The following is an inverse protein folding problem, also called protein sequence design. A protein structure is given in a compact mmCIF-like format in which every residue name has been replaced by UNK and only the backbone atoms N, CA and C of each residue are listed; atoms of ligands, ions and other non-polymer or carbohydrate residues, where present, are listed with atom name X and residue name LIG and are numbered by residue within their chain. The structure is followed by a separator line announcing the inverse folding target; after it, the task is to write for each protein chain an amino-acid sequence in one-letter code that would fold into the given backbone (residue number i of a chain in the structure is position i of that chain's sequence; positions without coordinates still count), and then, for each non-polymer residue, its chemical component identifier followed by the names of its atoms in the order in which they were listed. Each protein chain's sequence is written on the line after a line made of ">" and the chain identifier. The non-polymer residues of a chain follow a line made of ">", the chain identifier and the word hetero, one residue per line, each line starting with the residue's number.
data_IF_132761868730
#
_entry.id   IF_132761868730
#
_cell.length_a   1.000
_cell.length_b   1.000
_cell.length_c   1.000
_cell.angle_alpha   90.00
_cell.angle_beta   90.00
_cell.angle_gamma   90.00
#
_symmetry.space_group_name_H-M   'P 1'
#
loop_
_entity.id
_entity.type
_entity.pdbx_description
1 polymer ?
#
# COMPACT_ATOMS: atom_id res chain seq x y z
N UNK A 1 11.28 -90.38 -11.16
CA UNK A 1 11.91 -89.04 -11.27
C UNK A 1 11.07 -87.97 -12.12
N UNK A 2 10.50 -87.01 -11.54
CA UNK A 2 9.34 -85.79 -12.10
C UNK A 2 10.38 -84.70 -12.22
N UNK A 3 10.14 -84.08 -13.22
CA UNK A 3 10.45 -82.61 -14.01
C UNK A 3 9.80 -81.75 -13.22
N UNK A 4 10.15 -81.13 -12.42
CA UNK A 4 9.44 -79.29 -12.34
C UNK A 4 10.12 -78.24 -13.15
N UNK A 5 9.00 -77.81 -14.01
CA UNK A 5 9.26 -76.92 -14.74
C UNK A 5 9.12 -75.37 -14.27
N UNK A 6 10.34 -74.62 -14.64
CA UNK A 6 10.37 -73.41 -13.80
C UNK A 6 9.92 -72.54 -15.28
N UNK A 7 9.10 -71.80 -14.29
CA UNK A 7 8.58 -71.01 -15.24
C UNK A 7 8.89 -69.14 -15.16
N UNK A 8 9.75 -68.65 -16.09
CA UNK A 8 10.63 -67.53 -16.00
C UNK A 8 9.05 -66.79 -16.16
N UNK A 9 9.04 -65.80 -15.08
CA UNK A 9 8.21 -64.58 -15.19
C UNK A 9 8.86 -63.19 -15.55
N UNK A 10 8.14 -62.96 -16.25
CA UNK A 10 8.72 -61.60 -17.24
C UNK A 10 8.14 -60.28 -16.34
N UNK A 11 8.80 -59.40 -15.56
CA UNK A 11 8.60 -58.34 -14.66
C UNK A 11 8.55 -57.22 -15.89
N UNK A 12 7.10 -57.20 -16.30
CA UNK A 12 7.43 -55.89 -17.62
C UNK A 12 7.10 -54.31 -16.42
N UNK A 13 8.33 -53.49 -17.01
CA UNK A 13 8.62 -52.60 -16.42
C UNK A 13 7.45 -51.63 -16.70
N UNK A 14 6.47 -50.88 -16.04
CA UNK A 14 5.92 -50.22 -16.76
C UNK A 14 6.50 -48.30 -16.41
N UNK A 15 7.32 -48.11 -17.57
CA UNK A 15 7.83 -46.70 -17.73
C UNK A 15 6.38 -45.43 -17.41
N UNK A 16 6.36 -44.94 -16.73
CA UNK A 16 5.70 -43.44 -16.02
C UNK A 16 5.63 -42.86 -16.68
N UNK A 17 5.58 -42.63 -18.16
CA UNK A 17 5.85 -41.40 -19.23
C UNK A 17 5.36 -40.22 -18.16
N UNK A 18 5.73 -39.46 -18.08
CA UNK A 18 5.35 -38.15 -17.55
C UNK A 18 5.23 -37.57 -18.74
N UNK A 19 4.30 -36.85 -18.75
CA UNK A 19 4.26 -36.41 -19.99
C UNK A 19 3.96 -34.82 -19.45
N UNK A 20 5.07 -33.99 -20.31
CA UNK A 20 5.46 -32.73 -20.26
C UNK A 20 4.86 -31.62 -20.60
N UNK A 21 4.21 -31.30 -19.55
CA UNK A 21 2.43 -30.05 -19.58
C UNK A 21 2.98 -29.15 -20.19
N UNK A 22 2.72 -29.26 -21.68
CA UNK A 22 3.37 -27.89 -22.66
C UNK A 22 2.92 -26.22 -22.03
N UNK A 23 4.16 -25.81 -22.12
CA UNK A 23 3.78 -24.17 -20.89
C UNK A 23 2.66 -23.44 -22.37
N UNK A 24 2.24 -22.50 -21.55
CA UNK A 24 1.35 -21.55 -22.37
C UNK A 24 2.28 -20.54 -23.04
N UNK A 25 1.65 -20.49 -24.10
CA UNK A 25 1.78 -19.22 -25.27
C UNK A 25 1.00 -18.05 -24.76
N UNK A 26 1.53 -16.92 -25.32
CA UNK A 26 1.37 -15.66 -25.55
C UNK A 26 -0.13 -15.79 -25.94
N UNK A 27 -0.50 -16.52 -26.82
CA UNK A 27 -1.99 -16.47 -27.30
C UNK A 27 -2.82 -17.35 -26.74
N UNK A 28 -2.44 -18.70 -25.49
CA UNK A 28 -3.04 -19.15 -24.80
C UNK A 28 -3.40 -18.14 -23.78
N UNK A 29 -2.60 -17.28 -23.14
CA UNK A 29 -3.31 -16.34 -22.35
C UNK A 29 -3.69 -14.81 -22.72
N UNK A 30 -3.55 -14.47 -24.15
CA UNK A 30 -5.00 -13.91 -24.88
C UNK A 30 -6.54 -14.44 -24.37
N UNK A 31 -6.40 -16.10 -25.06
CA UNK A 31 -7.81 -16.73 -25.19
C UNK A 31 -8.32 -16.69 -23.72
N UNK A 32 -7.15 -16.98 -22.61
CA UNK A 32 -7.91 -17.05 -21.30
C UNK A 32 -8.37 -15.47 -20.84
N UNK A 33 -7.82 -14.66 -20.66
CA UNK A 33 -8.27 -13.30 -20.38
C UNK A 33 -9.45 -13.09 -21.08
N UNK A 34 -9.46 -13.89 -22.79
CA UNK A 34 -10.80 -13.06 -23.55
C UNK A 34 -12.16 -13.71 -22.58
N UNK A 35 -11.67 -15.35 -22.24
CA UNK A 35 -13.63 -16.31 -21.92
C UNK A 35 -13.09 -15.74 -20.11
N UNK A 36 -12.48 -14.97 -19.52
CA UNK A 36 -12.47 -14.38 -18.08
C UNK A 36 -11.70 -15.09 -17.13
N UNK A 37 -11.09 -16.34 -17.48
CA UNK A 37 -10.26 -17.26 -16.96
C UNK A 37 -9.20 -16.30 -16.56
N UNK A 38 -9.40 -15.05 -15.55
CA UNK A 38 -8.15 -14.39 -15.26
C UNK A 38 -7.04 -15.41 -14.60
N UNK A 39 -7.68 -15.84 -13.26
CA UNK A 39 -6.54 -16.61 -12.43
C UNK A 39 -5.81 -17.30 -13.23
N UNK A 40 -6.36 -18.47 -13.73
CA UNK A 40 -5.61 -19.52 -14.50
C UNK A 40 -4.92 -18.06 -15.63
N UNK A 41 -4.81 -17.27 -16.09
CA UNK A 41 -3.68 -16.57 -17.01
C UNK A 41 -2.79 -15.96 -16.35
N UNK A 42 -3.01 -15.51 -15.06
CA UNK A 42 -1.94 -14.91 -14.12
C UNK A 42 -1.28 -16.13 -13.53
N UNK A 43 -1.85 -17.38 -13.36
CA UNK A 43 -1.14 -18.41 -12.55
C UNK A 43 0.05 -18.66 -14.02
N UNK A 44 -0.26 -18.91 -15.32
CA UNK A 44 0.83 -19.15 -15.74
C UNK A 44 1.27 -17.86 -17.09
N UNK A 45 1.56 -16.61 -16.39
CA UNK A 45 2.01 -15.46 -17.26
C UNK A 45 3.58 -16.06 -17.23
N UNK A 46 4.39 -16.53 -16.22
CA UNK A 46 5.64 -17.26 -16.41
C UNK A 46 6.03 -18.34 -17.28
N UNK A 47 5.39 -18.71 -18.03
CA UNK A 47 5.30 -19.93 -18.71
C UNK A 47 6.00 -19.17 -20.17
N UNK A 48 5.56 -17.88 -20.32
CA UNK A 48 5.84 -16.75 -21.81
C UNK A 48 7.69 -16.69 -20.99
N UNK A 49 8.53 -17.07 -21.82
CA UNK A 49 10.11 -16.85 -21.51
C UNK A 49 10.16 -15.26 -20.71
N UNK A 50 11.34 -14.72 -20.21
CA UNK A 50 11.56 -13.25 -19.92
C UNK A 50 11.87 -12.75 -20.74
N UNK A 51 12.53 -13.47 -21.84
CA UNK A 51 13.32 -12.83 -23.08
C UNK A 51 11.60 -12.21 -24.35
N UNK A 52 10.55 -13.20 -24.49
CA UNK A 52 9.52 -13.04 -25.40
C UNK A 52 8.47 -11.90 -24.55
N UNK A 53 8.40 -11.47 -23.27
CA UNK A 53 7.29 -10.98 -22.49
C UNK A 53 7.85 -9.43 -23.04
N UNK A 54 7.18 -9.15 -24.17
CA UNK A 54 7.52 -7.93 -25.10
C UNK A 54 6.07 -6.78 -24.57
N UNK A 55 6.11 -5.83 -24.64
CA UNK A 55 4.77 -4.86 -24.59
C UNK A 55 3.19 -5.56 -24.80
N UNK A 56 3.35 -6.37 -25.50
CA UNK A 56 1.75 -7.25 -25.85
C UNK A 56 1.51 -8.10 -24.48
N UNK A 57 2.72 -8.86 -24.06
CA UNK A 57 2.59 -9.55 -23.17
C UNK A 57 2.12 -8.52 -21.80
N UNK A 58 3.09 -7.26 -21.68
CA UNK A 58 2.53 -6.70 -20.51
C UNK A 58 1.04 -6.36 -20.35
N UNK A 59 0.73 -5.66 -21.44
CA UNK A 59 -0.94 -5.94 -22.01
C UNK A 59 -1.70 -6.58 -21.24
N UNK A 60 -1.42 -8.17 -21.62
CA UNK A 60 -1.92 -9.16 -21.55
C UNK A 60 -2.34 -9.38 -19.79
N UNK A 61 -0.59 -9.22 -19.58
CA UNK A 61 -0.75 -9.03 -18.02
C UNK A 61 -1.34 -8.47 -17.02
N UNK A 62 -1.25 -7.04 -17.23
CA UNK A 62 -1.94 -6.42 -16.81
C UNK A 62 -3.42 -6.63 -16.68
N UNK A 63 -4.09 -7.24 -17.91
CA UNK A 63 -5.22 -7.62 -17.97
C UNK A 63 -5.61 -8.84 -17.01
N UNK A 64 -5.41 -9.71 -17.00
CA UNK A 64 -5.60 -10.94 -16.45
C UNK A 64 -5.42 -10.35 -15.09
N UNK A 65 -4.20 -9.61 -14.53
CA UNK A 65 -4.16 -9.12 -13.30
C UNK A 65 -5.04 -8.65 -12.49
N UNK A 66 -5.93 -7.50 -13.09
CA UNK A 66 -6.68 -6.55 -13.30
C UNK A 66 -8.27 -7.53 -13.07
N UNK A 67 -8.44 -8.55 -14.03
CA UNK A 67 -9.27 -9.21 -14.01
C UNK A 67 -9.18 -10.50 -12.96
N UNK A 68 -8.35 -11.03 -12.45
CA UNK A 68 -8.13 -11.82 -11.43
C UNK A 68 -8.46 -11.03 -10.07
N UNK A 69 -7.66 -9.91 -9.64
CA UNK A 69 -7.92 -9.28 -8.23
C UNK A 69 -9.22 -8.91 -8.20
N UNK A 70 -9.70 -8.08 -9.45
CA UNK A 70 -11.25 -7.32 -9.89
C UNK A 70 -12.59 -8.58 -9.55
N UNK A 71 -12.31 -9.90 -9.75
CA UNK A 71 -13.09 -10.78 -9.53
C UNK A 71 -12.86 -11.70 -8.25
N UNK A 72 -11.91 -11.30 -7.39
CA UNK A 72 -12.13 -11.63 -6.12
C UNK A 72 -13.36 -11.80 -5.10
N UNK A 73 -13.91 -12.24 -4.51
CA UNK A 73 -15.14 -11.96 -3.48
C UNK A 73 -14.67 -11.70 -2.39
N UNK A 74 -15.51 -10.72 -1.64
CA UNK A 74 -15.14 -9.69 -0.64
C UNK A 74 -15.63 -10.25 1.04
N UNK A 75 -15.64 -11.50 0.44
CA UNK A 75 -15.66 -12.38 1.84
C UNK A 75 -14.33 -12.25 2.57
N UNK A 76 -13.43 -12.63 2.25
CA UNK A 76 -11.87 -12.50 2.99
C UNK A 76 -11.35 -11.50 2.24
N UNK A 77 -11.24 -10.13 2.86
CA UNK A 77 -10.70 -8.76 2.75
C UNK A 77 -8.90 -9.11 3.00
N UNK A 78 -8.68 -9.80 3.96
CA UNK A 78 -7.25 -9.98 3.92
C UNK A 78 -6.58 -11.23 2.82
N UNK A 79 -7.32 -12.41 2.15
CA UNK A 79 -6.89 -12.84 1.24
C UNK A 79 -6.56 -11.79 -0.09
N UNK A 80 -7.45 -11.05 0.10
CA UNK A 80 -7.32 -9.66 -1.43
C UNK A 80 -6.25 -9.13 -0.95
N UNK A 81 -5.76 -9.03 -0.27
CA UNK A 81 -4.44 -7.78 0.30
C UNK A 81 -3.56 -8.79 -0.23
N UNK A 82 -3.18 -9.96 0.39
CA UNK A 82 -2.24 -11.35 0.05
C UNK A 82 -2.22 -11.23 -1.84
N UNK A 83 -3.20 -11.73 -2.34
CA UNK A 83 -2.99 -12.11 -3.70
C UNK A 83 -2.51 -10.48 -4.54
N UNK A 84 -3.07 -9.62 -4.30
CA UNK A 84 -2.65 -8.03 -4.26
C UNK A 84 -0.74 -8.23 -4.58
N UNK A 85 -0.42 -7.67 -3.61
CA UNK A 85 1.26 -7.98 -2.96
C UNK A 85 1.64 -9.36 -3.92
N UNK A 86 1.26 -10.23 -3.85
CA UNK A 86 1.82 -11.66 -4.45
C UNK A 86 2.00 -11.14 -6.19
N UNK A 87 0.80 -10.80 -6.67
CA UNK A 87 1.25 -9.93 -8.11
C UNK A 87 1.83 -9.33 -8.61
N UNK A 88 1.84 -7.89 -7.02
CA UNK A 88 3.02 -6.68 -7.40
C UNK A 88 4.12 -7.39 -7.40
N UNK A 89 4.54 -8.41 -6.77
CA UNK A 89 6.00 -8.38 -6.43
C UNK A 89 6.68 -9.80 -7.04
N UNK A 90 5.63 -10.39 -8.07
CA UNK A 90 5.64 -11.50 -8.98
C UNK A 90 5.85 -10.50 -10.67
N UNK A 91 5.09 -9.27 -10.39
CA UNK A 91 5.28 -8.79 -11.86
C UNK A 91 5.38 -7.32 -11.96
N UNK A 92 6.58 -7.08 -10.94
CA UNK A 92 6.52 -5.51 -11.07
C UNK A 92 5.91 -4.05 -12.04
N UNK A 93 6.30 -4.90 -13.59
CA UNK A 93 6.79 -3.86 -14.36
C UNK A 93 4.97 -3.74 -14.92
N UNK A 94 4.10 -4.50 -13.89
CA UNK A 94 2.12 -4.74 -14.62
C UNK A 94 2.05 -2.80 -14.00
N UNK A 95 2.66 -2.55 -12.42
CA UNK A 95 2.46 -1.14 -12.20
C UNK A 95 2.61 -0.41 -12.69
N UNK A 96 3.42 -0.21 -13.98
CA UNK A 96 3.17 1.00 -15.31
C UNK A 96 1.67 0.74 -15.84
N UNK A 97 0.74 -0.04 -15.51
CA UNK A 97 -0.37 0.10 -16.29
C UNK A 97 -1.52 0.88 -15.54
N UNK A 98 -2.14 1.58 -15.97
CA UNK A 98 -3.14 2.52 -15.60
C UNK A 98 -4.15 1.65 -15.48
N UNK A 99 -4.79 0.43 -16.40
CA UNK A 99 -5.83 -0.39 -16.08
C UNK A 99 -5.21 -1.04 -14.73
N UNK A 100 -4.29 -1.55 -14.34
CA UNK A 100 -3.93 -2.78 -13.82
C UNK A 100 -3.73 -1.86 -12.28
N UNK A 101 -3.23 -0.89 -11.81
CA UNK A 101 -3.30 0.20 -11.33
C UNK A 101 -4.52 0.62 -10.68
N UNK A 102 -5.88 1.09 -11.65
CA UNK A 102 -6.91 1.65 -11.10
C UNK A 102 -7.55 0.57 -10.96
N UNK A 103 -7.60 -0.82 -10.96
CA UNK A 103 -8.15 -1.60 -10.27
C UNK A 103 -7.61 -1.96 -8.98
N UNK A 104 -6.15 -2.20 -9.16
CA UNK A 104 -5.49 -2.64 -7.73
C UNK A 104 -5.61 -1.68 -6.60
N UNK A 105 -5.90 -0.43 -6.86
CA UNK A 105 -5.92 1.15 -6.13
C UNK A 105 -7.73 0.52 -5.75
N UNK A 106 -8.38 0.23 -6.50
CA UNK A 106 -9.75 0.56 -5.81
C UNK A 106 -10.26 -0.74 -5.03
N UNK A 107 -9.79 -1.81 -5.50
CA UNK A 107 -9.92 -3.56 -4.47
C UNK A 107 -9.21 -2.62 -3.21
N UNK A 108 -7.81 -2.30 -3.48
CA UNK A 108 -6.50 -2.57 -2.49
C UNK A 108 -7.72 -1.65 -1.40
N UNK A 109 -7.99 -0.68 -1.42
CA UNK A 109 -8.77 0.54 -0.55
C UNK A 109 -9.64 -0.45 -0.13
N UNK A 110 -10.71 -1.14 -0.54
CA UNK A 110 -11.52 -1.69 0.02
C UNK A 110 -11.08 -3.16 1.09
N UNK A 111 -10.05 -3.76 0.63
CA UNK A 111 -9.36 -4.27 1.24
C UNK A 111 -8.41 -4.26 2.38
N UNK A 112 -7.81 -3.07 2.14
CA UNK A 112 -7.12 -2.24 3.96
C UNK A 112 -8.42 -1.82 4.61
N UNK A 113 -9.29 -1.50 3.75
CA UNK A 113 -10.32 -0.99 5.17
C UNK A 113 -11.01 -1.88 6.21
N UNK A 114 -11.31 -3.19 5.15
CA UNK A 114 -11.46 -4.63 6.01
C UNK A 114 -10.43 -4.89 6.88
N UNK A 115 -8.98 -4.83 6.44
CA UNK A 115 -8.27 -5.67 7.59
C UNK A 115 -7.90 -4.21 9.01
N UNK A 116 -8.55 -2.83 8.60
CA UNK A 116 -8.63 -1.93 9.88
C UNK A 116 -9.38 -2.30 10.78
N UNK A 117 -10.30 -2.24 9.70
CA UNK A 117 -11.89 -2.58 10.64
C UNK A 117 -12.09 -4.04 11.37
N UNK A 118 -11.62 -5.01 11.05
CA UNK A 118 -11.06 -6.29 11.73
C UNK A 118 -10.55 -6.78 12.43
N UNK A 119 -9.01 -6.34 11.67
CA UNK A 119 -7.67 -7.00 12.49
C UNK A 119 -7.46 -6.97 13.89
N UNK A 120 -7.53 -8.04 14.37
CA UNK A 120 -6.45 -7.42 16.19
C UNK A 120 -5.44 -6.96 15.76
N UNK A 121 -4.91 -7.06 14.77
CA UNK A 121 -3.39 -6.57 14.56
C UNK A 121 -3.13 -5.24 13.63
N UNK A 122 -3.47 -4.81 14.16
CA UNK A 122 -3.88 -3.22 13.08
C UNK A 122 -2.17 -2.98 12.45
N UNK A 123 -1.30 -2.96 13.67
CA UNK A 123 0.04 -2.93 12.51
C UNK A 123 0.68 -3.52 11.63
N UNK A 124 0.12 -4.81 11.69
CA UNK A 124 0.47 -5.62 10.04
C UNK A 124 -0.39 -5.27 9.11
N UNK A 125 -1.52 -4.74 9.18
CA UNK A 125 -2.37 -3.93 8.50
C UNK A 125 -1.76 -2.54 8.03
N UNK A 126 -1.54 -1.93 8.89
CA UNK A 126 -0.86 -0.59 8.37
C UNK A 126 0.73 -0.99 7.30
N UNK A 127 1.58 -2.04 8.06
CA UNK A 127 3.01 -1.83 7.52
C UNK A 127 2.18 -2.75 5.59
N UNK A 128 1.87 -3.59 5.93
CA UNK A 128 1.29 -4.19 4.48
C UNK A 128 0.67 -2.70 3.49
N UNK A 129 -0.27 -1.85 3.84
CA UNK A 129 -0.92 -0.82 3.32
C UNK A 129 0.16 0.17 2.87
N UNK A 130 1.07 0.13 3.39
CA UNK A 130 2.49 1.01 3.67
C UNK A 130 3.27 0.38 2.49
N UNK A 131 3.56 -0.47 2.39
CA UNK A 131 4.28 -1.19 1.27
C UNK A 131 3.36 -1.34 0.09
N UNK A 132 1.96 -1.79 0.03
CA UNK A 132 0.88 -1.34 -1.05
C UNK A 132 1.48 0.01 -2.21
N UNK A 133 1.20 1.08 -1.03
CA UNK A 133 1.38 2.17 -1.18
C UNK A 133 2.89 2.68 -2.37
N UNK A 134 3.52 2.10 -1.81
CA UNK A 134 5.33 1.96 -1.85
C UNK A 134 5.60 1.63 -3.70
N UNK A 135 5.12 0.33 -3.81
CA UNK A 135 4.76 -0.43 -5.03
C UNK A 135 4.10 1.14 -6.26
N UNK A 136 3.04 1.44 -5.81
CA UNK A 136 2.49 2.43 -6.56
C UNK A 136 2.96 4.06 -6.51
N UNK A 137 4.27 4.58 -6.01
CA UNK A 137 4.51 5.35 -5.49
C UNK A 137 4.12 6.78 -6.09
N UNK A 138 4.20 7.04 -7.22
CA UNK A 138 3.45 8.16 -8.22
C UNK A 138 1.98 8.20 -7.72
N UNK A 139 1.05 7.09 -7.46
CA UNK A 139 0.04 7.69 -7.38
C UNK A 139 -0.75 8.30 -6.02
N UNK A 140 -0.42 9.72 -6.32
CA UNK A 140 -0.84 10.45 -5.05
C UNK A 140 -2.15 10.12 -4.19
N UNK A 141 -2.80 10.15 -5.20
CA UNK A 141 -4.45 10.26 -4.73
C UNK A 141 -4.83 9.13 -3.91
N UNK A 142 -4.07 7.85 -4.51
CA UNK A 142 -4.58 6.43 -3.60
C UNK A 142 -3.48 6.32 -2.49
N UNK A 143 -2.16 7.32 -2.21
CA UNK A 143 -1.81 7.66 -0.83
C UNK A 143 -2.54 8.40 -0.55
N UNK A 144 -3.25 9.49 -0.73
CA UNK A 144 -4.33 9.95 0.07
C UNK A 144 -5.51 9.41 0.60
N UNK A 145 -6.18 9.01 -0.28
CA UNK A 145 -7.15 7.83 0.18
C UNK A 145 -7.19 6.97 0.96
N UNK A 146 -5.80 6.57 1.15
CA UNK A 146 -5.20 5.16 1.98
C UNK A 146 -5.10 6.31 3.72
N UNK A 147 -4.53 7.73 2.96
CA UNK A 147 -4.27 8.41 4.56
C UNK A 147 -5.60 8.75 5.16
N UNK A 148 -6.27 8.69 4.42
CA UNK A 148 -7.71 8.84 5.00
C UNK A 148 -8.33 7.83 5.50
N UNK A 149 -8.29 6.51 5.07
CA UNK A 149 -8.82 5.55 5.71
C UNK A 149 -8.14 5.30 6.72
N UNK A 150 -6.72 4.76 6.75
CA UNK A 150 -5.75 5.08 8.21
C UNK A 150 -6.33 6.45 9.16
N UNK A 151 -6.51 7.26 9.24
CA UNK A 151 -6.80 8.24 10.04
C UNK A 151 -8.35 8.33 10.69
N UNK A 152 -9.27 6.94 9.56
CA UNK A 152 -10.54 6.79 9.91
C UNK A 152 -10.77 5.71 11.15
N UNK A 153 -9.74 4.33 10.54
CA UNK A 153 -9.73 2.82 11.58
C UNK A 153 -8.27 2.70 12.40
N UNK A 154 -7.55 3.74 12.13
CA UNK A 154 -6.57 3.56 13.09
C UNK A 154 -6.31 4.76 14.11
N UNK A 155 -5.40 4.95 14.59
CA UNK A 155 -4.87 6.10 15.21
C UNK A 155 -4.59 7.17 13.93
N UNK A 156 -4.69 8.49 14.23
CA UNK A 156 -4.66 9.45 13.20
C UNK A 156 -3.07 9.85 13.02
N UNK A 157 -2.36 10.28 13.58
CA UNK A 157 -1.13 10.30 13.86
C UNK A 157 -0.33 8.78 12.38
N UNK A 158 -1.16 7.58 12.45
CA UNK A 158 -0.57 6.91 11.62
C UNK A 158 -0.90 7.04 10.83
N UNK A 159 -1.74 7.83 9.93
CA UNK A 159 -1.93 8.06 8.46
C UNK A 159 -0.79 9.24 7.98
N UNK A 160 0.07 10.05 8.98
CA UNK A 160 1.11 10.72 8.47
C UNK A 160 1.81 10.33 7.08
N UNK A 161 1.95 9.09 7.23
CA UNK A 161 3.32 8.67 6.62
C UNK A 161 2.24 8.39 5.29
N UNK A 162 1.30 8.37 5.21
CA UNK A 162 0.38 8.28 3.74
C UNK A 162 -0.04 9.24 3.22
N UNK A 163 -0.16 10.80 3.78
CA UNK A 163 -0.31 12.16 3.43
C UNK A 163 1.28 12.91 3.15
N UNK A 164 2.13 12.07 3.58
CA UNK A 164 3.54 12.63 3.47
C UNK A 164 3.64 12.11 1.72
N UNK A 165 3.29 11.15 2.31
CA UNK A 165 3.75 10.66 0.53
C UNK A 165 2.65 11.62 -0.61
N UNK A 166 1.70 11.19 -0.47
CA UNK A 166 0.55 12.10 -1.45
C UNK A 166 1.03 13.40 -1.40
N UNK A 167 1.47 14.60 0.04
CA UNK A 167 1.78 15.57 -0.47
C UNK A 167 3.62 15.89 -0.89
N UNK A 168 4.21 15.09 -0.66
CA UNK A 168 5.66 15.45 -1.27
C UNK A 168 5.68 15.08 -2.88
N UNK A 169 4.73 13.94 -3.65
CA UNK A 169 4.61 13.64 -4.65
C UNK A 169 3.91 14.98 -5.67
N UNK A 170 2.83 15.50 -4.98
CA UNK A 170 1.53 16.60 -5.52
C UNK A 170 0.93 16.96 -4.50
N UNK A 171 0.96 18.07 -3.89
CA UNK A 171 0.58 18.60 -2.97
C UNK A 171 -0.90 19.62 -3.99
N UNK A 172 -2.06 19.60 -3.62
CA UNK A 172 -3.05 20.54 -4.09
C UNK A 172 -3.89 21.33 -3.12
N UNK A 173 -4.33 22.53 -3.48
CA UNK A 173 -5.56 23.46 -2.72
C UNK A 173 -6.29 22.37 -1.52
N UNK A 174 -6.75 21.44 -2.62
CA UNK A 174 -7.92 20.58 -1.97
C UNK A 174 -7.03 19.66 -0.77
N UNK A 175 -5.90 18.93 -0.86
CA UNK A 175 -5.47 18.18 0.10
C UNK A 175 -4.93 18.75 0.98
N UNK A 176 -4.42 20.38 1.03
CA UNK A 176 -4.32 20.78 2.35
C UNK A 176 -5.69 21.67 3.25
N UNK A 177 -6.60 21.63 2.27
CA UNK A 177 -7.55 22.36 3.12
C UNK A 177 -8.45 21.39 3.96
N UNK A 178 -8.28 19.79 3.99
CA UNK A 178 -8.77 18.41 4.21
C UNK A 178 -8.41 18.23 5.59
N UNK A 179 -9.38 18.65 6.56
CA UNK A 179 -9.75 18.15 8.05
C UNK A 179 -8.90 16.85 8.30
N UNK A 180 -8.40 16.18 7.73
CA UNK A 180 -8.02 14.65 7.86
C UNK A 180 -6.55 14.88 8.56
N UNK A 181 -6.04 15.82 7.40
CA UNK A 181 -4.27 16.19 7.54
C UNK A 181 -4.11 16.82 8.49
N UNK A 182 -5.09 18.35 9.12
CA UNK A 182 -4.89 18.53 9.97
C UNK A 182 -5.07 17.89 11.61
N UNK A 183 -5.91 16.85 11.52
CA UNK A 183 -6.02 16.05 13.00
C UNK A 183 -5.35 15.34 13.03
N UNK A 184 -4.53 14.58 11.54
CA UNK A 184 -3.49 13.73 11.84
C UNK A 184 -1.88 14.49 12.26
N UNK A 185 -1.55 15.94 12.02
CA UNK A 185 -0.96 16.65 12.16
C UNK A 185 -0.53 17.12 13.70
N UNK A 186 -1.95 17.71 13.93
CA UNK A 186 -1.84 17.82 15.33
C UNK A 186 -1.92 16.61 16.21
N UNK A 187 -2.40 15.52 15.93
CA UNK A 187 -2.17 14.20 15.98
C UNK A 187 -0.50 14.20 16.71
N UNK A 188 0.39 13.98 15.85
CA UNK A 188 1.24 13.98 15.18
C UNK A 188 2.13 14.52 16.51
N UNK A 189 2.08 15.76 16.52
CA UNK A 189 2.45 17.02 17.36
C UNK A 189 2.10 16.72 18.62
N UNK A 190 1.21 16.44 18.99
CA UNK A 190 0.85 15.76 20.33
C UNK A 190 1.47 14.53 21.44
N UNK A 191 2.43 14.13 20.03
CA UNK A 191 3.23 12.84 20.58
C UNK A 191 4.61 12.94 21.08
N UNK A 192 4.91 12.32 22.31
CA UNK A 192 6.07 12.34 22.96
C UNK A 192 7.54 11.95 21.70
N UNK A 193 8.34 12.09 21.48
CA UNK A 193 10.06 12.35 21.10
C UNK A 193 10.17 10.56 20.51
N UNK A 194 9.92 10.26 21.33
CA UNK A 194 10.06 8.22 21.16
C UNK A 194 9.75 7.85 19.71
N UNK A 195 8.29 8.94 19.21
CA UNK A 195 7.25 8.27 18.61
C UNK A 195 8.37 8.83 17.06
N UNK A 196 7.83 7.56 16.03
CA UNK A 196 8.54 8.01 14.43
C UNK A 196 7.98 9.08 13.67
N UNK A 197 6.38 8.77 13.91
CA UNK A 197 5.38 9.99 13.26
C UNK A 197 5.48 11.38 14.02
N UNK A 198 6.63 11.67 14.96
CA UNK A 198 6.47 13.24 15.35
C UNK A 198 7.14 14.20 14.22
N UNK A 199 8.41 13.48 13.73
CA UNK A 199 9.16 13.85 12.44
C UNK A 199 8.46 13.89 11.48
N UNK A 200 7.51 13.16 10.89
CA UNK A 200 6.80 13.00 9.62
C UNK A 200 5.97 14.62 10.10
N UNK A 201 5.21 14.39 11.47
CA UNK A 201 4.11 15.65 11.56
C UNK A 201 4.80 16.96 11.21
N UNK A 202 6.21 17.11 12.01
CA UNK A 202 6.59 18.34 11.84
C UNK A 202 7.08 18.88 10.68
N UNK A 203 7.40 17.72 9.54
CA UNK A 203 7.55 17.51 8.02
C UNK A 203 6.41 17.94 7.21
N UNK A 204 5.47 17.60 7.54
CA UNK A 204 4.22 18.08 6.50
C UNK A 204 3.64 19.62 7.36
N UNK A 205 3.63 19.73 8.64
CA UNK A 205 3.22 20.38 9.20
C UNK A 205 4.11 22.04 8.19
N UNK A 206 5.47 21.83 8.30
CA UNK A 206 6.44 22.74 7.76
C UNK A 206 5.92 22.86 6.11
N UNK A 207 5.47 22.14 5.86
CA UNK A 207 5.81 21.90 4.00
C UNK A 207 4.60 22.68 3.61
N UNK A 208 4.36 21.87 2.02
CA UNK A 208 3.67 22.28 1.33
C UNK A 208 2.25 23.02 1.65
N UNK A 209 1.56 22.47 2.60
CA UNK A 209 0.51 22.73 3.61
C UNK A 209 0.27 23.87 4.66
N UNK A 210 1.35 24.53 4.57
CA UNK A 210 1.93 25.25 6.07
C UNK A 210 0.70 26.30 5.88
N UNK A 211 0.26 26.93 4.75
CA UNK A 211 -1.19 28.21 4.45
C UNK A 211 -2.35 27.71 5.44
N UNK A 212 -2.38 26.26 5.41
CA UNK A 212 -3.64 26.25 5.89
C UNK A 212 -3.76 25.14 7.10
N UNK A 213 -2.32 24.61 7.35
CA UNK A 213 -2.07 24.13 8.73
C UNK A 213 -1.89 25.50 9.75
N UNK A 214 -1.20 26.49 9.40
CA UNK A 214 -0.72 27.63 10.49
C UNK A 214 -1.76 27.93 11.77
N UNK A 215 -2.95 28.17 10.85
CA UNK A 215 -4.09 28.38 12.38
C UNK A 215 -4.28 27.48 13.48
N UNK A 216 -4.58 26.36 12.93
CA UNK A 216 -5.40 25.22 13.80
C UNK A 216 -3.61 24.61 14.84
N UNK A 217 -2.73 25.12 14.15
CA UNK A 217 -1.19 24.47 14.57
C UNK A 217 -1.34 25.76 15.75
N UNK A 218 -1.13 26.90 15.55
CA UNK A 218 -1.36 27.87 16.42
C UNK A 218 -1.83 28.48 18.08
N UNK A 219 -3.59 27.57 16.99
CA UNK A 219 -4.44 27.39 17.99
C UNK A 219 -4.55 26.38 19.06
N UNK A 220 -3.89 25.01 18.30
CA UNK A 220 -3.52 24.16 19.36
C UNK A 220 -2.24 24.15 20.57
N UNK A 221 -1.64 24.76 19.38
CA UNK A 221 0.06 25.76 20.38
C UNK A 221 -0.64 26.42 22.24
N UNK A 222 -1.52 27.16 22.11
CA UNK A 222 -1.90 28.25 23.13
C UNK A 222 -2.51 27.44 23.76
N UNK A 223 -3.97 26.46 23.24
CA UNK A 223 -4.20 25.85 24.21
C UNK A 223 -3.63 24.50 24.79
N UNK A 224 -2.91 24.36 24.65
CA UNK A 224 -1.69 22.98 25.02
C UNK A 224 -1.03 23.85 25.82
N UNK A 225 -0.82 22.91 27.43
CA UNK A 225 -0.14 23.15 28.89
C UNK A 225 1.32 23.90 28.52
N UNK A 226 1.87 24.28 29.45
CA UNK A 226 3.42 24.92 29.18
C UNK A 226 4.23 24.21 28.99
N UNK A 227 4.18 22.96 29.33
CA UNK A 227 5.06 21.58 29.48
C UNK A 227 4.11 20.17 28.46
N UNK A 228 3.52 20.40 27.89
CA UNK A 228 2.61 20.33 26.38
C UNK A 228 3.27 19.55 25.65
N UNK A 229 3.08 18.16 24.50
CA UNK A 229 3.76 17.98 24.14
C UNK A 229 3.78 18.59 22.61
N UNK A 230 2.24 19.33 22.24
CA UNK A 230 2.09 20.09 21.07
C UNK A 230 3.26 21.29 20.89
N UNK A 231 2.68 21.62 22.25
CA UNK A 231 3.85 23.33 22.51
C UNK A 231 5.08 23.00 22.23
N UNK A 232 5.33 22.05 23.18
CA UNK A 232 7.30 21.77 22.84
C UNK A 232 7.39 21.22 21.16
N UNK A 233 7.03 20.57 20.50
CA UNK A 233 6.81 20.48 19.72
C UNK A 233 6.54 21.00 18.18
N UNK A 234 5.70 22.36 18.44
CA UNK A 234 5.62 23.02 17.15
C UNK A 234 6.49 24.15 17.54
N UNK A 235 7.00 24.58 18.86
CA UNK A 235 7.93 25.83 18.89
C UNK A 235 8.69 26.49 18.28
N UNK A 236 9.83 25.77 17.98
CA UNK A 236 10.83 25.63 17.01
C UNK A 236 10.78 26.01 15.47
N UNK A 237 9.91 25.38 14.86
CA UNK A 237 9.32 25.90 13.98
C UNK A 237 7.86 26.82 13.80
N UNK A 238 7.38 27.44 14.78
CA UNK A 238 6.29 28.26 15.46
C UNK A 238 7.23 30.09 14.94
N UNK A 239 8.26 29.35 15.96
CA UNK A 239 9.36 30.44 16.01
C UNK A 239 9.94 30.80 14.43
N UNK A 240 10.74 30.17 13.79
CA UNK A 240 11.13 30.10 12.34
C UNK A 240 10.34 30.47 11.50
N UNK A 241 9.29 30.23 11.43
CA UNK A 241 7.94 30.46 10.61
C UNK A 241 7.63 31.96 10.88
N UNK A 242 7.81 32.76 12.04
CA UNK A 242 7.22 33.87 12.78
C UNK A 242 5.51 33.85 12.88
N UNK A 243 4.96 32.81 13.47
CA UNK A 243 3.50 32.24 13.79
C UNK A 243 3.48 32.38 14.74
N UNK A 244 4.26 32.79 15.69
CA UNK A 244 4.18 33.53 16.99
C UNK A 244 4.49 34.76 17.05
N UNK A 245 3.46 35.21 18.17
CA UNK A 245 3.48 36.64 19.03
C UNK A 245 5.03 36.38 19.61
N UNK A 246 5.48 38.01 20.01
CA UNK A 246 6.53 38.08 20.91
C UNK A 246 6.16 37.24 22.18
N UNK A 247 4.86 37.11 23.45
CA UNK A 247 4.55 37.18 24.37
C UNK A 247 4.78 35.44 23.81
N UNK A 248 3.76 34.70 22.78
CA UNK A 248 3.36 33.24 22.58
C UNK A 248 5.29 32.89 22.65
N UNK A 249 6.62 33.30 21.99
CA UNK A 249 7.51 33.16 21.81
C UNK A 249 8.34 32.86 23.03
N UNK A 250 8.02 33.61 23.83
CA UNK A 250 8.38 33.62 25.66
C UNK A 250 8.58 32.49 25.66
N UNK A 251 7.13 31.37 25.82
CA UNK A 251 6.54 30.91 26.71
C UNK A 251 6.85 29.87 25.92
N UNK A 252 7.83 29.14 25.14
CA UNK A 252 8.61 28.55 24.09
C UNK A 252 9.85 28.32 24.95
N UNK A 253 10.21 27.06 25.60
CA UNK A 253 11.08 26.05 26.16
C UNK A 253 11.99 25.96 25.06
N UNK A 254 13.75 26.22 24.99
CA UNK A 254 14.15 25.26 24.34
C UNK A 254 14.28 23.84 24.45
N UNK A 255 14.06 23.11 23.25
CA UNK A 255 14.46 22.05 22.92
C UNK A 255 15.57 20.80 23.77
N UNK A 256 14.70 20.10 24.77
CA UNK A 256 16.10 19.52 24.95
C UNK A 256 16.08 17.67 25.04
#
# INVERSE_FOLDING_TARGET
>A
MKHIALALGVLASSTVAFAEKKPYTLADLKALVAQKSFKEAVEHLKDVSPSERTADWQAVAADAAAGYIGSLKDDNLVTKVLEIEKVDSEYPSILKSAKYTKVRGEVGLKAYKGCFENSYWIDECLDHAYKFIEADSDNTDLAFKMGKLVRLNAKHWASLRYFKKALTAKSTKAMCADKDIEMAVLSGLALPSSYDALPIAKEVAQGACWENLKKPIVEAFNEDSENGYVRTNACSFLKAKKALSAEQAKTCKSDK
#
